data_IF_085226395086
#
_entry.id   IF_085226395086
#
_cell.length_a   1.000
_cell.length_b   1.000
_cell.length_c   1.000
_cell.angle_alpha   90.00
_cell.angle_beta   90.00
_cell.angle_gamma   90.00
#
_symmetry.space_group_name_H-M   'P 1'
#
loop_
_entity.id
_entity.type
_entity.pdbx_description
1 polymer ?
#
# COMPACT_ATOMS: atom_id res chain seq x y z
N UNK A 1 -7.79 0.93 17.02
CA UNK A 1 -8.97 0.95 16.13
C UNK A 1 -9.98 -0.37 16.19
N UNK A 2 -11.06 -0.19 15.94
CA UNK A 2 -11.71 -1.62 15.76
C UNK A 2 -11.73 -2.37 14.45
N UNK A 3 -12.08 -3.72 14.46
CA UNK A 3 -11.72 -4.67 13.71
C UNK A 3 -12.52 -3.99 12.16
N UNK A 4 -13.44 -3.82 12.58
CA UNK A 4 -14.73 -2.95 11.21
C UNK A 4 -14.01 -2.20 10.00
N UNK A 5 -13.12 -1.35 11.17
CA UNK A 5 -12.33 0.37 10.63
C UNK A 5 -11.39 -0.33 9.86
N UNK A 6 -10.65 -1.63 10.43
CA UNK A 6 -9.09 -2.14 9.95
C UNK A 6 -10.17 -2.78 8.55
N UNK A 7 -10.88 -3.90 8.68
CA UNK A 7 -11.64 -4.45 7.95
C UNK A 7 -11.64 -4.01 6.06
N UNK A 8 -12.33 -2.61 6.10
CA UNK A 8 -12.89 -1.53 5.56
C UNK A 8 -11.16 -1.14 4.77
N UNK A 9 -10.21 -0.71 5.75
CA UNK A 9 -9.07 0.45 5.04
C UNK A 9 -8.25 -0.86 5.02
N UNK A 10 -7.88 -1.57 5.83
CA UNK A 10 -6.28 -2.49 5.29
C UNK A 10 -6.05 -3.23 3.68
N UNK A 11 -6.95 -2.72 2.66
CA UNK A 11 -6.12 -2.91 1.41
C UNK A 11 -5.39 -1.61 0.93
N UNK A 12 -5.97 -0.20 1.64
CA UNK A 12 -5.23 0.55 1.20
C UNK A 12 -3.61 0.84 2.45
N UNK A 13 -4.04 0.51 3.29
CA UNK A 13 -2.90 0.10 4.00
C UNK A 13 -1.46 -0.54 3.26
N UNK A 14 -2.45 -2.03 2.89
CA UNK A 14 -0.78 -2.70 2.24
C UNK A 14 -0.64 -2.73 0.57
N UNK A 15 -1.62 -1.43 0.45
CA UNK A 15 -1.01 -1.39 -1.06
C UNK A 15 -0.61 0.62 -1.05
N UNK A 16 -0.17 0.52 0.30
CA UNK A 16 0.91 1.88 0.65
C UNK A 16 -0.07 2.60 0.37
N UNK A 17 -0.79 3.31 0.06
CA UNK A 17 -1.82 4.24 -0.23
C UNK A 17 -2.46 4.58 1.54
N UNK A 18 -1.60 5.48 2.07
CA UNK A 18 -1.35 5.67 3.68
C UNK A 18 -2.08 7.08 3.64
N UNK A 19 -2.47 7.73 2.87
CA UNK A 19 -2.38 9.39 3.08
C UNK A 19 -3.59 9.59 3.76
N UNK A 20 -4.59 8.88 4.60
CA UNK A 20 -6.10 9.05 5.28
C UNK A 20 -6.03 8.04 6.45
N UNK A 21 -5.06 7.33 6.46
CA UNK A 21 -4.59 6.08 7.79
C UNK A 21 -4.41 6.60 8.40
N UNK A 22 -4.86 6.30 9.84
CA UNK A 22 -3.51 6.67 11.05
C UNK A 22 -2.72 5.25 11.29
N UNK A 23 -1.54 6.13 11.09
CA UNK A 23 -0.53 4.91 11.09
C UNK A 23 -0.37 4.02 12.24
N UNK A 24 -0.53 4.54 13.48
CA UNK A 24 -0.10 3.89 15.14
C UNK A 24 -1.12 3.35 15.14
N UNK A 25 -2.37 3.60 14.66
CA UNK A 25 -3.85 2.83 14.96
C UNK A 25 -4.14 1.75 14.13
N UNK A 26 -3.39 1.57 13.19
CA UNK A 26 -3.47 0.05 12.64
C UNK A 26 -2.64 -0.94 12.87
N UNK A 27 -1.00 -0.04 12.95
CA UNK A 27 -0.11 -0.83 13.19
C UNK A 27 -0.32 -1.67 14.34
N UNK A 28 -0.83 -1.19 15.36
CA UNK A 28 -1.21 -1.60 17.25
C UNK A 28 -1.86 -2.74 16.68
N UNK A 29 -3.12 -2.00 15.96
CA UNK A 29 -4.27 -3.16 15.95
C UNK A 29 -3.95 -4.50 15.13
N UNK A 30 -3.05 -4.60 14.09
CA UNK A 30 -3.07 -5.83 13.36
C UNK A 30 -1.51 -6.49 14.10
N UNK A 31 -0.96 -5.68 15.36
CA UNK A 31 -0.04 -6.36 15.89
C UNK A 31 -1.26 -7.45 16.79
N UNK A 32 -2.12 -6.37 17.42
CA UNK A 32 -2.83 -7.14 18.68
C UNK A 32 -4.11 -7.93 18.14
N UNK A 33 -4.36 -7.96 16.28
CA UNK A 33 -5.36 -8.67 16.20
C UNK A 33 -5.12 -9.34 15.08
N UNK A 34 -5.05 -11.30 15.84
CA UNK A 34 -4.55 -11.68 14.66
C UNK A 34 -5.44 -12.16 13.41
N UNK A 35 -6.78 -12.20 13.42
CA UNK A 35 -7.63 -11.98 12.40
C UNK A 35 -7.56 -11.17 11.25
N UNK A 36 -7.25 -9.72 12.09
CA UNK A 36 -6.89 -8.49 10.88
C UNK A 36 -5.63 -8.65 10.69
N UNK A 37 -4.82 -9.31 11.36
CA UNK A 37 -3.66 -9.62 10.33
C UNK A 37 -3.57 -10.78 9.55
N UNK A 38 -4.25 -11.49 9.59
CA UNK A 38 -4.34 -13.08 8.21
C UNK A 38 -5.07 -12.07 7.32
N UNK A 39 -5.92 -11.36 7.71
CA UNK A 39 -6.98 -10.76 6.33
C UNK A 39 -5.49 -9.88 5.49
N UNK A 40 -5.07 -9.00 6.39
CA UNK A 40 -4.04 -8.32 5.60
C UNK A 40 -2.80 -9.22 4.86
N UNK A 41 -2.33 -10.14 5.27
CA UNK A 41 -1.50 -11.45 4.59
C UNK A 41 -2.45 -11.58 3.36
N UNK A 42 -3.69 -11.92 3.44
CA UNK A 42 -4.94 -12.52 2.23
C UNK A 42 -4.41 -11.37 1.26
N UNK A 43 -4.71 -10.16 1.61
CA UNK A 43 -5.06 -9.03 0.65
C UNK A 43 -3.14 -8.59 -0.18
N UNK A 44 -2.03 -8.61 1.18
CA UNK A 44 -1.18 -8.79 -0.04
C UNK A 44 -0.64 -9.72 -0.52
N UNK A 45 -1.04 -10.89 -0.45
CA UNK A 45 -1.03 -12.02 -1.83
C UNK A 45 -1.96 -11.39 -3.18
N UNK A 46 -2.82 -11.03 -2.88
CA UNK A 46 -3.53 -10.18 -4.27
C UNK A 46 -2.63 -8.97 -4.76
N UNK A 47 -2.46 -8.53 -3.59
CA UNK A 47 -1.44 -7.08 -4.28
C UNK A 47 0.14 -7.22 -4.91
N UNK A 48 0.55 -8.62 -4.73
CA UNK A 48 1.47 -9.04 -5.14
C UNK A 48 1.40 -10.11 -6.16
N UNK A 49 0.56 -10.99 -6.45
CA UNK A 49 -0.20 -11.16 -7.96
C UNK A 49 -0.52 -10.30 -8.82
N UNK A 50 -1.16 -9.24 -8.43
CA UNK A 50 -1.37 -7.97 -9.52
C UNK A 50 -0.26 -7.48 -9.83
N UNK A 51 0.74 -7.09 -9.08
CA UNK A 51 1.93 -6.51 -9.02
C UNK A 51 2.87 -7.54 -10.21
N UNK A 52 2.87 -8.35 -9.79
CA UNK A 52 3.85 -9.93 -11.08
C UNK A 52 3.41 -9.82 -12.52
N UNK A 53 2.49 -9.81 -12.13
CA UNK A 53 0.94 -10.27 -13.26
C UNK A 53 1.00 -9.33 -14.64
N UNK A 54 0.39 -7.96 -13.92
CA UNK A 54 -0.08 -6.84 -14.86
C UNK A 54 1.85 -5.85 -15.16
N UNK A 55 2.10 -6.12 -15.73
CA UNK A 55 3.02 -5.57 -15.98
C UNK A 55 3.43 -3.95 -15.96
N UNK A 56 4.26 -3.62 -15.45
CA UNK A 56 4.24 -2.41 -14.93
C UNK A 56 5.23 -2.19 -16.10
N UNK A 57 4.72 -0.97 -16.98
CA UNK A 57 5.69 -0.24 -18.27
C UNK A 57 6.22 0.39 -17.32
N UNK A 58 7.53 0.78 -17.47
CA UNK A 58 8.21 2.04 -17.40
C UNK A 58 7.35 3.34 -17.45
N UNK A 59 7.61 4.20 -16.83
CA UNK A 59 6.79 5.61 -17.24
C UNK A 59 7.96 5.89 -18.74
N UNK A 60 7.03 7.03 -19.63
CA UNK A 60 8.02 6.48 -20.41
C UNK A 60 9.72 7.99 -20.33
N UNK A 61 10.09 7.83 -21.03
CA UNK A 61 11.68 8.49 -21.01
C UNK A 61 11.48 9.89 -20.39
N UNK A 62 10.49 10.90 -21.24
CA UNK A 62 10.73 12.07 -20.73
C UNK A 62 9.57 12.38 -19.62
N UNK A 63 8.79 11.58 -19.56
CA UNK A 63 7.90 11.89 -17.87
C UNK A 63 9.33 11.94 -16.52
N UNK A 64 10.23 10.62 -16.88
CA UNK A 64 11.15 10.44 -15.87
C UNK A 64 12.18 11.33 -15.50
N UNK A 65 12.40 12.29 -17.17
CA UNK A 65 13.35 13.19 -16.95
C UNK A 65 13.27 14.39 -16.70
N UNK A 66 11.47 14.83 -16.58
CA UNK A 66 10.60 15.78 -15.95
C UNK A 66 10.79 15.30 -14.60
N UNK A 67 10.39 14.35 -14.13
CA UNK A 67 10.40 14.50 -12.50
C UNK A 67 11.76 14.41 -11.88
N UNK A 68 12.83 14.12 -12.76
CA UNK A 68 14.18 14.44 -12.15
C UNK A 68 14.30 15.80 -12.44
N UNK A 69 14.31 16.25 -13.05
CA UNK A 69 14.36 17.70 -13.38
C UNK A 69 13.51 18.50 -11.75
N UNK A 70 12.15 18.20 -11.79
CA UNK A 70 11.78 19.06 -11.12
C UNK A 70 12.17 18.53 -10.02
N UNK A 71 12.50 17.36 -9.15
CA UNK A 71 13.25 16.90 -8.18
C UNK A 71 14.75 17.60 -7.69
N UNK A 72 15.44 18.08 -8.27
CA UNK A 72 16.72 18.37 -8.40
C UNK A 72 17.75 17.22 -8.64
N UNK A 73 17.74 16.30 -9.61
CA UNK A 73 18.04 15.15 -9.45
C UNK A 73 18.97 14.29 -10.37
N UNK A 74 19.62 15.78 -10.93
CA UNK A 74 20.49 15.96 -12.09
C UNK A 74 21.70 14.95 -12.68
#
# INVERSE_FOLDING_TARGET
MGCKRVQRAVFLWVDRDREQLPREPMERHLEDCPNCREHAMRIEQVVVMVRTRCARRPAPTELQQRIRALLGLE
#
